data_IF_289337475582
#
_entry.id   IF_289337475582
#
_cell.length_a   1.000
_cell.length_b   1.000
_cell.length_c   1.000
_cell.angle_alpha   90.00
_cell.angle_beta   90.00
_cell.angle_gamma   90.00
#
_symmetry.space_group_name_H-M   'P 1'
#
loop_
_entity.id
_entity.type
_entity.pdbx_description
1 polymer ?
#
# COMPACT_ATOMS: atom_id res chain seq x y z
N UNK A 1 -34.66 8.65 -15.86
CA UNK A 1 -34.24 7.60 -15.22
C UNK A 1 -32.19 7.96 -15.45
N UNK A 2 -32.31 7.95 -13.59
CA UNK A 2 -30.82 8.06 -13.18
C UNK A 2 -30.49 6.56 -13.48
N UNK A 3 -29.02 6.89 -14.70
CA UNK A 3 -28.38 5.57 -14.03
C UNK A 3 -27.75 5.46 -12.78
N UNK A 4 -28.02 4.82 -12.24
CA UNK A 4 -27.38 4.58 -10.82
C UNK A 4 -25.65 3.93 -11.27
N UNK A 5 -24.63 4.95 -11.37
CA UNK A 5 -23.96 4.38 -11.76
C UNK A 5 -23.33 3.45 -11.08
N UNK A 6 -22.29 2.53 -11.20
CA UNK A 6 -21.50 1.35 -10.57
C UNK A 6 -20.56 1.71 -9.64
N UNK A 7 -20.85 1.40 -8.24
CA UNK A 7 -19.54 1.56 -7.45
C UNK A 7 -18.67 1.28 -7.88
N UNK A 8 -17.50 2.12 -7.95
CA UNK A 8 -16.22 2.49 -8.45
C UNK A 8 -14.90 2.48 -6.87
N UNK A 9 -14.09 2.12 -6.73
CA UNK A 9 -12.90 2.21 -5.85
C UNK A 9 -11.62 2.51 -6.30
N UNK A 10 -10.59 3.29 -6.08
CA UNK A 10 -9.71 3.35 -6.94
C UNK A 10 -8.28 4.61 -5.94
N UNK A 11 -7.17 4.16 -5.92
CA UNK A 11 -6.16 4.67 -5.35
C UNK A 11 -5.84 6.10 -6.36
N UNK A 12 -5.00 6.81 -5.48
CA UNK A 12 -4.44 8.14 -6.75
C UNK A 12 -2.82 7.57 -7.16
N UNK A 13 -1.93 6.52 -6.58
CA UNK A 13 -1.30 5.61 -7.18
C UNK A 13 -1.39 4.17 -7.48
N UNK A 14 -0.71 3.82 -8.01
CA UNK A 14 -0.73 2.22 -7.87
C UNK A 14 0.70 1.58 -7.17
N UNK A 15 1.30 2.20 -6.81
CA UNK A 15 2.20 1.70 -6.03
C UNK A 15 2.76 2.50 -4.95
N UNK A 16 2.81 2.50 -3.73
CA UNK A 16 3.48 3.25 -2.38
C UNK A 16 4.32 2.71 -2.09
N UNK A 17 5.28 3.49 -1.29
CA UNK A 17 6.41 2.81 -0.15
C UNK A 17 5.76 2.55 1.57
N UNK A 18 6.51 1.50 2.03
CA UNK A 18 6.09 1.91 3.96
C UNK A 18 5.72 2.68 4.11
N UNK A 19 4.92 3.05 4.61
CA UNK A 19 4.59 4.65 5.69
C UNK A 19 4.15 5.83 4.70
N UNK A 20 3.98 5.37 3.66
CA UNK A 20 3.32 6.52 2.72
C UNK A 20 1.65 6.54 2.70
N UNK A 21 1.27 7.73 3.04
CA UNK A 21 -0.40 7.41 2.89
C UNK A 21 -0.97 7.27 1.40
N UNK A 22 -1.68 6.68 1.28
CA UNK A 22 -2.92 5.69 -0.11
C UNK A 22 -4.24 7.23 0.51
N UNK A 23 -4.20 7.84 -0.75
CA UNK A 23 -5.54 8.53 -0.52
C UNK A 23 -6.94 7.34 -1.91
N UNK A 24 -7.80 7.57 -1.47
CA UNK A 24 -8.76 6.45 -1.82
C UNK A 24 -9.73 7.14 -2.34
N UNK A 25 -10.39 6.91 -3.52
CA UNK A 25 -12.02 7.59 -3.81
C UNK A 25 -12.43 6.03 -3.87
N UNK A 26 -13.55 6.37 -3.43
CA UNK A 26 -14.75 5.77 -3.83
C UNK A 26 -15.93 6.40 -4.07
N UNK A 27 -16.68 6.01 -5.59
CA UNK A 27 -17.65 6.78 -6.13
C UNK A 27 -18.84 5.84 -6.90
N UNK A 28 -20.00 6.47 -6.63
CA UNK A 28 -21.15 5.74 -7.52
C UNK A 28 -21.65 5.05 -6.05
N UNK A 29 -21.49 5.34 -4.82
CA UNK A 29 -22.30 4.24 -3.49
C UNK A 29 -23.61 5.47 -3.49
N UNK A 30 -24.30 5.12 -2.55
CA UNK A 30 -25.53 5.98 -2.51
C UNK A 30 -25.45 7.13 -1.65
N UNK A 31 -26.06 8.63 -1.78
CA UNK A 31 -26.21 9.72 -1.05
C UNK A 31 -26.05 9.52 0.35
N UNK A 32 -24.83 9.65 1.21
CA UNK A 32 -24.85 9.88 3.03
C UNK A 32 -24.71 8.72 3.19
N UNK A 33 -24.38 7.54 2.14
CA UNK A 33 -23.98 6.03 3.19
C UNK A 33 -22.81 5.91 3.32
N UNK A 34 -22.52 5.43 4.09
CA UNK A 34 -21.29 5.08 4.74
C UNK A 34 -20.20 3.93 4.26
N UNK A 35 -19.69 4.01 3.92
CA UNK A 35 -18.76 2.94 2.75
C UNK A 35 -17.56 2.54 3.90
N UNK A 36 -17.20 1.15 4.44
CA UNK A 36 -16.30 0.53 4.71
C UNK A 36 -15.50 -0.22 3.98
N UNK A 37 -13.85 0.44 4.31
CA UNK A 37 -12.81 0.19 3.52
C UNK A 37 -11.87 -0.77 3.59
N UNK A 38 -12.52 -1.98 3.54
CA UNK A 38 -11.11 -3.33 3.70
C UNK A 38 -9.62 -3.62 3.24
N UNK A 39 -8.89 -3.91 3.25
CA UNK A 39 -7.59 -3.61 2.72
C UNK A 39 -6.81 -5.07 3.21
N UNK A 40 -6.43 -5.70 2.09
CA UNK A 40 -5.81 -7.01 2.61
C UNK A 40 -5.11 -7.39 1.94
N UNK A 41 -3.71 -7.85 2.50
CA UNK A 41 -2.85 -9.04 0.90
C UNK A 41 -3.65 -10.08 0.25
N UNK A 42 -3.03 -10.08 -1.01
CA UNK A 42 -3.33 -11.04 -2.14
C UNK A 42 -2.74 -12.44 -1.21
N UNK A 43 -3.15 -13.10 -1.08
CA UNK A 43 -3.20 -14.77 -0.75
C UNK A 43 -2.34 -15.15 -1.75
N UNK A 44 -2.14 -15.07 -3.13
CA UNK A 44 -1.23 -15.18 -4.09
C UNK A 44 0.34 -14.68 -3.94
N UNK A 45 0.02 -12.98 -3.38
CA UNK A 45 1.23 -12.38 -3.55
C UNK A 45 2.04 -11.49 -1.99
N UNK A 46 1.70 -12.41 -0.94
CA UNK A 46 1.49 -11.68 0.78
C UNK A 46 2.30 -10.56 1.28
N UNK A 47 3.73 -10.52 0.02
CA UNK A 47 5.05 -9.78 0.03
C UNK A 47 5.80 -10.52 1.38
N UNK A 48 6.95 -9.93 1.85
CA UNK A 48 8.21 -10.17 1.59
C UNK A 48 8.38 -10.62 2.96
N UNK A 49 7.37 -10.66 4.11
CA UNK A 49 7.49 -11.26 5.30
C UNK A 49 6.84 -12.87 5.78
N UNK A 50 5.81 -12.78 4.07
CA UNK A 50 5.25 -14.16 3.61
C UNK A 50 3.97 -14.71 4.30
N UNK A 51 3.48 -13.60 5.08
CA UNK A 51 1.50 -13.38 5.60
C UNK A 51 1.07 -12.87 5.18
N UNK A 52 0.00 -13.28 5.56
CA UNK A 52 -1.24 -12.81 4.45
C UNK A 52 -2.09 -11.81 5.21
N UNK A 53 -1.79 -10.78 5.17
CA UNK A 53 -2.44 -10.07 6.27
C UNK A 53 -3.91 -9.24 6.01
N UNK A 54 -4.79 -8.94 6.96
CA UNK A 54 -6.12 -8.36 6.93
C UNK A 54 -5.74 -6.71 7.93
N UNK A 55 -6.00 -5.58 7.28
CA UNK A 55 -5.69 -4.55 7.84
C UNK A 55 -6.87 -3.65 8.89
N UNK A 56 -6.72 -3.36 9.41
CA UNK A 56 -7.71 -2.99 10.61
C UNK A 56 -8.89 -1.64 9.23
N UNK A 57 -10.08 -2.24 9.46
CA UNK A 57 -10.95 -1.48 8.53
C UNK A 57 -11.58 -0.23 8.66
N UNK A 58 -11.38 0.63 7.53
CA UNK A 58 -11.70 2.28 7.52
C UNK A 58 -13.25 2.23 7.51
N UNK A 59 -14.36 3.03 7.84
CA UNK A 59 -15.38 3.22 8.12
C UNK A 59 -15.92 5.02 8.20
N UNK A 60 -16.29 5.31 6.64
CA UNK A 60 -16.39 6.83 6.48
C UNK A 60 -17.60 6.73 5.78
N UNK A 61 -18.23 7.95 6.66
CA UNK A 61 -19.50 8.31 6.05
C UNK A 61 -20.20 9.26 4.80
N UNK A 62 -19.96 9.48 3.34
CA UNK A 62 -20.15 10.34 2.87
C UNK A 62 -21.53 11.81 3.32
N UNK A 63 -19.81 12.71 3.02
CA UNK A 63 -19.73 13.79 3.50
C UNK A 63 -20.10 13.93 5.09
N UNK A 64 -19.61 12.86 5.88
CA UNK A 64 -19.13 12.82 7.35
C UNK A 64 -18.05 13.39 7.99
N UNK A 65 -17.42 12.62 8.85
CA UNK A 65 -16.04 12.54 9.43
C UNK A 65 -15.41 11.75 8.36
N UNK A 66 -14.22 12.00 8.22
CA UNK A 66 -13.47 11.02 7.19
C UNK A 66 -13.24 11.33 5.71
N UNK A 67 -14.28 11.79 5.77
CA UNK A 67 -14.42 12.17 4.17
C UNK A 67 -13.17 13.54 3.86
N UNK A 68 -12.76 13.87 2.67
CA UNK A 68 -11.41 14.20 2.86
C UNK A 68 -12.47 16.08 1.92
N UNK A 69 -13.30 14.96 1.11
CA UNK A 69 -14.59 16.10 0.23
C UNK A 69 -15.95 17.06 1.19
N UNK A 70 -15.95 16.34 2.22
CA UNK A 70 -16.81 16.46 3.19
C UNK A 70 -18.21 16.88 2.20
N UNK A 71 -18.68 16.62 1.34
CA UNK A 71 -19.76 16.64 0.52
C UNK A 71 -20.76 15.45 0.03
N UNK A 72 -21.73 15.49 0.81
CA UNK A 72 -22.52 14.33 0.38
C UNK A 72 -23.29 14.26 -1.00
N UNK A 73 -22.40 13.62 -1.69
CA UNK A 73 -22.18 13.73 -3.43
C UNK A 73 -22.22 12.11 -3.87
N UNK A 74 -21.88 10.98 -3.42
CA UNK A 74 -21.70 9.85 -3.59
C UNK A 74 -20.69 9.25 -3.92
N UNK A 75 -19.54 10.09 -3.32
CA UNK A 75 -18.10 9.72 -3.22
C UNK A 75 -17.44 10.13 -2.04
N UNK A 76 -16.96 9.61 -1.30
CA UNK A 76 -15.48 9.40 0.17
C UNK A 76 -14.66 9.15 -1.15
N UNK A 77 -13.84 10.82 -0.64
CA UNK A 77 -12.56 10.90 -0.68
C UNK A 77 -11.82 10.53 0.93
N UNK A 78 -10.80 9.27 0.65
CA UNK A 78 -10.23 9.10 2.58
C UNK A 78 -8.66 8.31 2.25
N UNK A 79 -8.19 8.29 3.43
CA UNK A 79 -6.89 7.78 3.19
C UNK A 79 -6.39 6.78 4.37
N UNK A 80 -5.31 5.92 4.02
CA UNK A 80 -4.64 5.21 4.79
C UNK A 80 -3.44 5.18 4.38
N UNK A 81 -3.08 4.78 6.00
CA UNK A 81 -1.52 5.06 5.63
C UNK A 81 -0.63 3.57 5.29
N UNK A 82 0.43 3.09 5.01
CA UNK A 82 0.80 1.67 4.50
C UNK A 82 1.65 1.59 5.52
N UNK A 83 1.49 0.51 6.26
CA UNK A 83 2.43 -0.33 7.19
C UNK A 83 3.59 0.05 7.43
N UNK A 84 4.51 0.48 8.47
CA UNK A 84 5.83 0.33 9.03
C UNK A 84 6.78 -0.69 8.96
N UNK A 85 5.93 -1.48 9.82
CA UNK A 85 6.60 -2.68 10.78
C UNK A 85 5.68 -3.64 10.97
N UNK A 86 6.68 -5.13 11.03
CA UNK A 86 6.43 -6.50 11.23
C UNK A 86 5.46 -6.73 12.21
N UNK A 87 4.32 -6.83 11.80
CA UNK A 87 3.25 -7.46 13.08
C UNK A 87 3.20 -6.58 14.46
N UNK A 88 3.56 -5.62 13.93
CA UNK A 88 3.54 -4.67 15.75
C UNK A 88 4.77 -4.59 16.34
N UNK A 89 5.59 -5.35 15.69
CA UNK A 89 6.91 -5.76 16.27
C UNK A 89 8.29 -4.28 16.46
N UNK A 90 8.16 -4.01 14.83
CA UNK A 90 9.30 -2.85 14.15
C UNK A 90 10.73 -3.83 14.02
N UNK A 91 10.79 -5.01 13.74
CA UNK A 91 11.73 -6.31 13.38
C UNK A 91 11.10 -7.07 12.27
N UNK A 92 12.08 -7.27 10.84
CA UNK A 92 11.55 -8.12 10.35
C UNK A 92 10.96 -6.84 8.81
N UNK A 93 10.41 -7.33 7.57
CA UNK A 93 9.93 -6.68 6.40
C UNK A 93 8.76 -6.25 6.88
N UNK A 94 8.15 -5.05 7.11
CA UNK A 94 7.14 -4.35 6.92
C UNK A 94 5.61 -5.06 5.93
N UNK A 95 5.24 -5.30 6.91
CA UNK A 95 3.41 -6.29 6.57
C UNK A 95 3.47 -6.27 5.24
N UNK A 96 3.31 -4.89 4.61
CA UNK A 96 2.81 -4.91 3.04
C UNK A 96 3.45 -4.98 2.27
N UNK A 97 5.21 -4.88 2.54
CA UNK A 97 5.86 -4.86 1.36
C UNK A 97 6.60 -5.62 0.69
N UNK A 98 5.88 -5.17 -0.68
CA UNK A 98 6.27 -5.57 -1.75
C UNK A 98 4.93 -6.67 -1.57
N UNK A 99 4.28 -6.69 -1.26
CA UNK A 99 2.59 -6.99 -1.67
C UNK A 99 1.91 -6.29 -2.63
N UNK A 100 0.92 -7.51 -3.22
CA UNK A 100 -0.23 -6.19 -3.69
C UNK A 100 -1.29 -6.78 -2.64
N UNK A 101 -2.19 -5.62 -2.74
CA UNK A 101 -2.61 -5.57 -1.89
C UNK A 101 -4.58 -5.24 -2.45
N UNK A 102 -5.24 -5.99 -2.07
CA UNK A 102 -6.55 -5.89 -2.30
C UNK A 102 -7.77 -4.87 -1.60
N UNK A 103 -8.09 -4.36 -1.87
CA UNK A 103 -8.97 -3.03 -1.74
C UNK A 103 -10.55 -3.20 -1.89
N UNK A 104 -11.19 -3.50 -0.73
CA UNK A 104 -12.86 -3.30 -0.81
C UNK A 104 -13.95 -2.62 -0.29
N UNK A 105 -14.23 -1.93 -1.44
CA UNK A 105 -15.23 -0.84 -0.82
C UNK A 105 -16.74 -1.42 -0.59
N UNK A 106 -17.11 -1.62 0.61
CA UNK A 106 -18.85 -1.52 0.36
C UNK A 106 -19.44 -0.55 1.43
N UNK A 107 -20.18 -0.12 0.86
CA UNK A 107 -21.51 0.95 1.35
C UNK A 107 -22.68 0.21 1.66
N UNK A 108 -22.98 0.29 2.91
CA UNK A 108 -24.37 0.23 3.30
C UNK A 108 -25.79 0.50 2.71
N UNK A 109 -25.45 1.10 1.36
CA UNK A 109 -26.72 1.28 0.48
C UNK A 109 -28.12 2.55 1.61
N UNK A 110 -28.79 2.53 0.88
CA UNK A 110 -29.79 3.61 0.99
C UNK A 110 -30.86 2.99 2.83
N UNK A 111 -30.45 2.00 3.11
CA UNK A 111 -31.47 1.66 4.74
C UNK A 111 -30.02 1.76 5.38
N UNK A 112 -28.92 2.27 5.22
CA UNK A 112 -27.82 2.67 6.25
C UNK A 112 -26.97 1.68 6.96
N UNK A 113 -27.33 0.14 6.83
CA UNK A 113 -27.04 -0.73 7.46
C UNK A 113 -26.39 -2.06 6.54
N UNK A 114 -25.18 -2.33 7.02
CA UNK A 114 -24.39 -3.30 6.27
C UNK A 114 -25.20 -4.57 6.28
N UNK A 115 -25.17 -5.86 5.65
CA UNK A 115 -25.66 -7.04 5.58
C UNK A 115 -27.00 -7.31 4.70
N UNK A 116 -27.43 -6.02 4.15
CA UNK A 116 -28.23 -5.95 3.50
C UNK A 116 -28.79 -6.23 1.98
N UNK A 117 -29.53 -5.74 1.43
CA UNK A 117 -29.91 -6.31 0.08
C UNK A 117 -29.70 -5.29 -1.21
N UNK A 118 -29.55 -4.13 -0.63
CA UNK A 118 -29.15 -2.69 -1.14
C UNK A 118 -27.36 -2.05 -1.02
N UNK A 119 -26.60 -2.99 0.03
CA UNK A 119 -25.12 -2.63 -0.07
C UNK A 119 -24.69 -3.47 -1.25
N UNK A 120 -23.75 -2.12 -1.75
CA UNK A 120 -23.01 -2.02 -3.10
C UNK A 120 -21.44 -2.75 -2.54
N UNK A 121 -20.73 -3.37 -3.53
CA UNK A 121 -19.24 -3.29 -3.26
C UNK A 121 -18.28 -2.90 -4.62
N UNK A 122 -17.22 -2.96 -4.65
CA UNK A 122 -16.33 -2.25 -5.21
C UNK A 122 -14.85 -2.50 -5.00
N UNK A 123 -13.77 -3.20 -5.58
CA UNK A 123 -12.83 -3.99 -5.56
C UNK A 123 -11.23 -3.18 -6.73
N UNK A 124 -10.42 -2.71 -6.12
CA UNK A 124 -9.38 -2.69 -6.80
C UNK A 124 -8.45 -3.08 -6.27
N UNK A 125 -6.96 -3.12 -7.00
CA UNK A 125 -6.17 -3.23 -6.20
C UNK A 125 -4.51 -2.60 -6.45
N UNK A 126 -3.75 -2.33 -5.81
CA UNK A 126 -2.15 -1.58 -5.52
C UNK A 126 -1.22 -2.57 -4.84
N UNK A 127 -0.07 -1.99 -4.87
CA UNK A 127 1.03 -2.80 -4.57
C UNK A 127 1.77 -1.27 -3.23
N UNK A 128 2.53 -2.39 -2.65
CA UNK A 128 3.34 -1.55 -2.00
C UNK A 128 5.17 -1.85 -2.47
N UNK A 129 6.06 -0.79 -2.25
CA UNK A 129 7.40 -1.07 -2.80
C UNK A 129 8.48 -0.43 -2.83
N UNK A 130 9.11 0.18 -2.38
CA UNK A 130 10.28 1.03 -2.37
C UNK A 130 10.36 1.56 -3.68
N UNK A 131 10.25 2.79 -3.73
CA UNK A 131 10.55 3.63 -5.00
C UNK A 131 11.86 2.84 -5.69
N UNK A 132 11.91 2.53 -7.26
CA UNK A 132 13.06 2.14 -7.88
C UNK A 132 14.20 3.02 -7.89
N UNK A 133 13.63 4.32 -7.47
CA UNK A 133 14.80 5.29 -7.45
C UNK A 133 16.19 5.01 -5.80
N UNK A 134 15.89 5.12 -5.06
CA UNK A 134 16.43 4.38 -4.50
C UNK A 134 17.94 3.92 -4.63
N UNK A 135 17.86 2.75 -4.98
CA UNK A 135 18.97 2.23 -5.64
C UNK A 135 20.28 2.92 -6.77
N UNK A 136 19.91 3.69 -6.66
CA UNK A 136 20.89 4.49 -8.08
C UNK A 136 21.16 5.77 -7.05
N UNK A 137 21.00 6.63 -6.59
CA UNK A 137 21.46 8.36 -6.27
C UNK A 137 22.15 8.67 -4.97
N UNK A 138 22.05 7.65 -4.05
CA UNK A 138 21.94 8.51 -2.19
C UNK A 138 22.95 7.87 -1.76
N UNK A 139 23.98 6.80 -2.25
CA UNK A 139 25.12 6.14 -1.52
C UNK A 139 24.71 6.26 -0.04
N UNK A 140 23.96 5.64 -0.12
CA UNK A 140 22.96 5.27 1.41
C UNK A 140 24.34 4.45 2.50
N UNK A 141 24.45 4.79 3.24
CA UNK A 141 25.38 3.83 4.35
C UNK A 141 25.13 2.13 4.05
N UNK A 142 25.99 1.19 4.54
CA UNK A 142 25.88 0.19 4.37
C UNK A 142 24.58 -0.40 5.10
N UNK A 143 24.47 0.68 6.74
CA UNK A 143 23.35 0.38 7.66
C UNK A 143 22.16 0.50 7.07
N UNK A 144 21.66 1.69 6.09
CA UNK A 144 20.64 2.13 6.07
C UNK A 144 20.36 1.01 5.12
N UNK A 145 20.96 0.64 4.14
CA UNK A 145 20.93 -0.44 3.16
C UNK A 145 20.38 -1.55 3.48
N UNK A 146 20.86 -1.64 4.49
CA UNK A 146 20.27 -2.94 5.54
C UNK A 146 18.97 -3.07 6.03
N UNK A 147 18.97 -2.20 6.73
CA UNK A 147 17.71 -2.10 6.73
C UNK A 147 16.16 -1.84 5.62
N UNK A 148 16.51 -1.94 4.70
CA UNK A 148 15.86 -2.00 3.12
C UNK A 148 16.50 -3.36 2.41
N UNK A 149 18.02 -4.21 2.77
CA UNK A 149 18.00 -5.25 1.92
C UNK A 149 17.55 -6.26 2.51
N UNK A 150 16.38 -6.97 2.99
CA UNK A 150 16.38 -8.25 3.32
C UNK A 150 16.03 -8.75 2.03
N UNK A 151 16.59 -8.96 0.93
CA UNK A 151 16.24 -9.52 -0.04
C UNK A 151 16.75 -10.61 -0.59
N UNK A 152 16.43 -11.87 -0.05
CA UNK A 152 17.14 -13.01 -1.03
C UNK A 152 18.69 -13.62 -1.61
N UNK A 153 19.52 -13.29 -0.54
CA UNK A 153 20.63 -14.04 -1.03
C UNK A 153 20.74 -15.07 -0.34
N UNK A 154 19.44 -16.30 -0.96
CA UNK A 154 19.31 -18.05 -0.74
C UNK A 154 20.55 -18.28 -1.01
N UNK A 155 21.54 -18.47 -0.06
CA UNK A 155 22.68 -19.19 -0.23
C UNK A 155 23.27 -19.62 -1.85
N UNK A 156 24.41 -18.36 -2.37
CA UNK A 156 24.91 -19.18 -3.38
C UNK A 156 26.03 -20.09 -2.55
N UNK A 157 26.22 -21.46 -2.46
CA UNK A 157 26.89 -22.34 -1.68
C UNK A 157 28.25 -21.83 -2.22
N UNK A 158 29.17 -21.32 -0.82
CA UNK A 158 30.69 -21.15 -1.69
C UNK A 158 31.59 -20.86 -2.70
N UNK A 159 31.84 -19.29 -1.86
CA UNK A 159 33.07 -18.55 -2.69
C UNK A 159 33.47 -17.45 -2.52
N UNK A 160 32.30 -16.52 -3.42
CA UNK A 160 32.69 -15.43 -3.76
C UNK A 160 32.26 -14.40 -2.66
N UNK A 161 32.83 -14.05 -1.96
CA UNK A 161 33.21 -12.58 -1.22
C UNK A 161 32.71 -11.42 -2.47
N UNK A 162 31.79 -10.68 -2.25
CA UNK A 162 31.50 -9.81 -2.88
C UNK A 162 32.73 -8.52 -2.15
N UNK A 163 33.81 -8.53 -2.88
CA UNK A 163 34.82 -7.62 -2.36
C UNK A 163 34.42 -5.72 -2.66
N UNK A 164 33.53 -5.11 -1.83
CA UNK A 164 33.75 -3.83 -2.44
C UNK A 164 34.46 -2.55 -1.78
N UNK A 165 35.77 -3.33 -2.70
CA UNK A 165 37.08 -2.42 -2.57
C UNK A 165 37.05 -1.04 -3.53
N UNK A 166 36.64 0.35 -2.30
CA UNK A 166 36.39 1.52 -3.11
C UNK A 166 37.46 1.80 -4.50
N UNK A 167 37.18 1.91 -5.56
CA UNK A 167 37.75 2.65 -6.69
C UNK A 167 38.11 3.90 -6.10
N UNK A 168 39.54 4.22 -5.64
CA UNK A 168 40.15 5.56 -5.44
C UNK A 168 40.87 5.28 -7.04
N UNK A 169 40.70 6.83 -7.40
CA UNK A 169 41.02 7.25 -8.61
C UNK A 169 42.54 7.93 -8.63
N UNK A 170 43.34 6.95 -8.74
CA UNK A 170 44.77 7.13 -8.89
C UNK A 170 45.23 7.87 -9.92
N UNK A 171 44.50 8.72 -10.27
CA UNK A 171 45.81 9.27 -11.19
C UNK A 171 47.12 9.68 -10.60
N UNK A 172 48.35 8.88 -11.73
CA UNK A 172 49.29 9.10 -11.88
C UNK A 172 50.31 9.16 -13.26
N UNK A 173 50.16 9.93 -13.94
CA UNK A 173 51.01 10.51 -15.13
C UNK A 173 52.67 10.93 -14.17
N UNK A 174 53.12 10.02 -14.53
CA UNK A 174 54.79 10.44 -14.89
C UNK A 174 55.87 9.63 -14.74
N UNK A 175 57.03 9.42 -15.67
CA UNK A 175 58.06 9.01 -16.04
C UNK A 175 58.05 7.14 -16.79
#
# INVERSE_FOLDING_TARGET
>A
MDQQEFPQVETDKEDYAPGETVTISATGFELGSTIKFEIEDDPADPGDDGDVDAYDPIEVTDGGEGDLDGTENGQVVTTWEVPTDNNGTGLGPPDALNATLNLTATGTGADGSFGTADDRSATTTFTDSFPQSFLTTNNLSIDEIQKYLIVGLKSQDNGDAVNLQNGEFGADRDV
#
